data_IF_750301347603
#
_entry.id   IF_750301347603
#
_cell.length_a   1.000
_cell.length_b   1.000
_cell.length_c   1.000
_cell.angle_alpha   90.00
_cell.angle_beta   90.00
_cell.angle_gamma   90.00
#
_symmetry.space_group_name_H-M   'P 1'
#
loop_
_entity.id
_entity.type
_entity.pdbx_description
1 polymer ?
#
# COMPACT_ATOMS: atom_id res chain seq x y z
N UNK A 1 -15.30 7.02 -5.47
CA UNK A 1 -15.35 7.53 -4.55
C UNK A 1 -14.16 7.88 -3.67
N UNK A 2 -13.42 8.73 -3.07
CA UNK A 2 -12.04 8.57 -2.61
C UNK A 2 -12.10 8.35 -1.35
N UNK A 3 -10.80 7.32 -0.90
CA UNK A 3 -10.49 6.83 -0.02
C UNK A 3 -9.38 7.42 0.44
N UNK A 4 -9.03 8.28 1.86
CA UNK A 4 -8.00 8.84 2.28
C UNK A 4 -7.67 8.47 3.40
N UNK A 5 -5.99 8.32 3.48
CA UNK A 5 -4.96 7.85 4.36
C UNK A 5 -4.79 8.95 5.57
N UNK A 6 -4.89 8.60 7.06
CA UNK A 6 -4.92 10.42 7.41
C UNK A 6 -3.59 9.41 8.76
N UNK A 7 -2.67 10.11 8.73
CA UNK A 7 -1.18 9.58 9.68
C UNK A 7 -0.83 10.49 10.81
N UNK A 8 -0.76 10.25 12.23
CA UNK A 8 -0.18 11.02 12.90
C UNK A 8 1.42 9.94 13.66
N UNK A 9 2.75 10.66 13.69
CA UNK A 9 4.08 10.58 13.90
C UNK A 9 3.86 10.34 15.50
N UNK A 10 5.12 9.56 16.21
CA UNK A 10 5.32 9.55 17.42
C UNK A 10 3.87 9.27 18.20
N UNK A 11 3.08 8.70 17.90
CA UNK A 11 2.34 7.83 18.32
C UNK A 11 1.90 6.67 17.55
N UNK A 12 2.02 5.61 18.57
CA UNK A 12 1.42 4.22 18.41
C UNK A 12 0.19 4.08 18.06
N UNK A 13 -0.68 4.18 18.88
CA UNK A 13 -2.32 4.36 18.71
C UNK A 13 -2.71 6.08 19.25
N UNK A 14 -3.52 6.93 19.06
CA UNK A 14 -4.34 7.46 18.91
C UNK A 14 -5.53 7.81 19.28
N UNK A 15 -6.71 7.89 20.00
CA UNK A 15 -8.05 8.28 19.60
C UNK A 15 -8.65 9.83 19.99
N UNK A 16 -9.20 10.50 19.13
CA UNK A 16 -9.55 11.66 18.43
C UNK A 16 -11.04 11.78 18.79
N UNK A 17 -11.71 12.70 19.24
CA UNK A 17 -13.09 13.05 19.45
C UNK A 17 -13.27 13.98 18.75
N UNK A 18 -13.91 14.15 17.43
CA UNK A 18 -14.54 15.07 16.71
C UNK A 18 -15.88 15.48 16.47
N UNK A 19 -16.04 16.86 16.61
CA UNK A 19 -17.14 17.02 16.81
C UNK A 19 -17.92 17.91 14.87
N UNK A 20 -18.87 17.21 14.17
CA UNK A 20 -19.15 17.11 13.05
C UNK A 20 -20.58 17.42 12.96
N UNK A 21 -21.22 18.48 12.20
CA UNK A 21 -22.66 18.13 12.19
C UNK A 21 -23.57 18.32 13.64
N UNK A 22 -23.33 18.56 15.02
CA UNK A 22 -24.13 17.88 16.08
C UNK A 22 -23.75 16.61 16.45
N UNK A 23 -22.92 15.98 16.10
CA UNK A 23 -22.57 14.66 16.24
C UNK A 23 -21.05 14.30 16.66
N UNK A 24 -20.66 13.52 18.15
CA UNK A 24 -19.05 13.08 17.84
C UNK A 24 -18.71 12.29 17.50
N UNK A 25 -17.81 12.23 16.74
CA UNK A 25 -17.40 10.71 15.84
C UNK A 25 -16.14 10.32 16.69
N UNK A 26 -15.90 9.35 16.98
CA UNK A 26 -14.38 9.01 18.03
C UNK A 26 -13.54 8.23 16.60
N UNK A 27 -12.57 8.54 16.18
CA UNK A 27 -11.30 8.37 15.38
C UNK A 27 -10.56 7.63 15.92
N UNK A 28 -10.22 6.21 15.73
CA UNK A 28 -8.71 5.46 15.85
C UNK A 28 -7.43 5.20 15.51
N UNK A 29 -6.85 5.97 15.35
CA UNK A 29 -5.71 5.84 14.78
C UNK A 29 -4.71 4.71 15.29
N UNK A 30 -4.47 3.70 14.15
CA UNK A 30 -3.36 2.49 14.84
C UNK A 30 -2.31 2.39 13.85
N UNK A 31 -1.26 1.71 14.46
CA UNK A 31 -0.16 0.79 13.81
C UNK A 31 0.87 1.51 13.38
N UNK A 32 1.06 2.84 14.64
CA UNK A 32 2.15 3.53 14.68
C UNK A 32 3.21 2.99 15.47
N UNK A 33 4.79 3.25 14.76
CA UNK A 33 5.97 2.78 15.50
C UNK A 33 6.85 4.19 15.95
N UNK A 34 6.94 4.20 17.11
CA UNK A 34 7.77 5.45 18.11
C UNK A 34 9.41 4.92 18.39
N UNK A 35 9.74 4.07 17.68
CA UNK A 35 11.04 3.40 18.47
C UNK A 35 12.29 3.83 17.76
N UNK A 36 13.65 4.32 18.75
CA UNK A 36 14.95 4.05 18.08
C UNK A 36 15.20 4.23 16.69
N UNK A 37 14.64 3.06 16.23
CA UNK A 37 15.39 2.51 15.22
C UNK A 37 13.96 2.41 13.70
N UNK A 38 13.34 3.02 14.38
CA UNK A 38 12.10 3.56 13.13
C UNK A 38 11.03 4.44 13.89
N UNK A 39 10.50 5.31 12.83
CA UNK A 39 8.83 6.06 12.65
C UNK A 39 8.59 5.48 11.73
N UNK A 40 7.32 4.93 12.09
CA UNK A 40 5.88 5.29 11.68
C UNK A 40 4.72 5.57 12.15
N UNK A 41 3.76 6.48 11.23
CA UNK A 41 2.93 6.82 12.00
C UNK A 41 2.13 5.93 12.00
N UNK A 42 0.74 6.14 13.00
CA UNK A 42 -0.40 5.84 13.42
C UNK A 42 -1.14 5.83 12.27
N UNK A 43 -1.87 5.32 11.58
CA UNK A 43 -2.94 5.81 10.15
C UNK A 43 -4.30 5.45 10.51
N UNK A 44 -5.25 5.77 9.62
CA UNK A 44 -6.61 5.72 10.01
C UNK A 44 -6.95 6.04 8.52
N UNK A 45 -7.55 5.22 7.98
CA UNK A 45 -8.29 5.02 6.36
C UNK A 45 -9.04 4.88 6.36
N UNK A 46 -10.02 6.26 6.25
CA UNK A 46 -11.68 6.35 5.87
C UNK A 46 -11.87 7.16 4.51
N UNK A 47 -13.53 5.97 3.60
CA UNK A 47 -14.06 6.51 2.30
C UNK A 47 -15.10 7.59 2.31
N UNK A 48 -15.43 7.43 3.92
CA UNK A 48 -16.69 8.43 4.21
C UNK A 48 -16.00 9.74 4.33
N UNK A 49 -16.88 10.40 3.57
CA UNK A 49 -16.74 12.08 3.02
C UNK A 49 -16.48 12.96 4.47
N UNK A 50 -17.71 12.61 5.18
CA UNK A 50 -18.28 13.35 6.07
C UNK A 50 -16.97 13.14 7.17
N UNK A 51 -16.27 11.76 7.95
CA UNK A 51 -15.09 11.72 8.29
C UNK A 51 -14.01 12.40 7.87
N UNK A 52 -13.77 13.00 6.26
CA UNK A 52 -12.48 13.11 6.19
C UNK A 52 -12.94 14.38 6.25
N UNK A 53 -13.30 15.42 5.77
CA UNK A 53 -14.10 16.72 5.84
C UNK A 53 -13.99 17.15 7.25
N UNK A 54 -14.16 15.89 8.63
CA UNK A 54 -13.87 16.61 9.74
C UNK A 54 -12.55 16.39 10.61
N UNK A 55 -12.24 15.50 9.66
CA UNK A 55 -10.46 15.32 10.37
C UNK A 55 -9.70 17.10 9.22
N UNK A 56 -10.07 16.96 8.10
CA UNK A 56 -9.12 18.14 7.37
C UNK A 56 -9.83 19.68 8.36
N UNK A 57 -10.87 19.92 8.69
CA UNK A 57 -11.34 20.83 9.00
C UNK A 57 -10.94 21.03 10.57
N UNK A 58 -10.64 19.78 11.39
CA UNK A 58 -10.12 20.11 12.35
C UNK A 58 -8.79 20.80 13.10
N UNK A 59 -8.61 21.23 14.24
CA UNK A 59 -7.84 21.93 14.78
C UNK A 59 -6.07 21.20 14.42
N UNK A 60 -6.61 19.79 14.68
CA UNK A 60 -5.19 18.68 14.27
C UNK A 60 -4.49 18.80 13.25
N UNK A 61 -5.07 18.75 12.30
CA UNK A 61 -4.77 18.73 10.81
C UNK A 61 -4.08 20.12 10.45
N UNK A 62 -5.10 21.33 10.68
CA UNK A 62 -4.45 22.38 10.70
C UNK A 62 -3.05 22.81 11.12
N UNK A 63 -2.89 22.81 12.61
CA UNK A 63 -1.86 22.62 13.09
C UNK A 63 -0.46 21.52 12.54
N UNK A 64 -1.09 20.93 11.66
CA UNK A 64 0.25 19.53 11.31
C UNK A 64 -0.36 18.60 12.02
N UNK A 65 -0.63 17.98 12.85
CA UNK A 65 -0.48 16.91 14.19
C UNK A 65 -1.14 15.55 13.15
N UNK A 66 -2.18 15.74 12.43
CA UNK A 66 -2.59 14.92 11.60
C UNK A 66 -2.28 15.36 10.26
N UNK A 67 -1.56 14.54 9.36
CA UNK A 67 -0.86 14.82 8.02
C UNK A 67 -1.85 13.52 7.36
N UNK A 68 -1.83 13.78 5.83
CA UNK A 68 -2.58 13.13 4.52
C UNK A 68 -1.46 12.25 3.86
N UNK A 69 -1.56 10.83 4.61
CA UNK A 69 -0.54 9.60 3.86
C UNK A 69 -0.94 9.34 2.31
N UNK A 70 -1.86 9.30 2.05
CA UNK A 70 -2.58 8.63 1.16
C UNK A 70 -4.02 9.05 0.48
N UNK A 71 -4.08 9.18 -0.84
CA UNK A 71 -5.47 9.47 -1.20
C UNK A 71 -5.76 8.67 -2.22
N UNK A 72 -6.44 8.30 -2.54
CA UNK A 72 -6.86 6.97 -3.99
C UNK A 72 -7.85 6.76 -4.02
N UNK A 73 -8.33 7.36 -5.39
CA UNK A 73 -9.87 7.64 -5.79
C UNK A 73 -10.02 5.92 -6.80
N UNK A 74 -11.21 5.58 -5.83
CA UNK A 74 -12.08 4.29 -5.70
C UNK A 74 -13.19 4.61 -7.09
N UNK A 75 -12.95 3.98 -7.90
CA UNK A 75 -14.02 3.85 -9.38
C UNK A 75 -14.17 2.24 -8.93
N UNK A 76 -15.61 1.94 -9.06
CA UNK A 76 -15.76 0.78 -8.55
C UNK A 76 -16.04 0.09 -9.37
N UNK A 77 -15.38 -1.56 -9.45
CA UNK A 77 -16.29 -2.35 -9.20
C UNK A 77 -15.28 -3.52 -8.22
N UNK A 78 -16.40 -4.09 -7.31
CA UNK A 78 -16.61 -5.37 -6.81
C UNK A 78 -15.14 -5.95 -6.25
N UNK A 79 -15.60 -6.38 -5.07
CA UNK A 79 -14.76 -7.26 -4.15
C UNK A 79 -13.25 -7.32 -4.33
N UNK A 80 -11.95 -7.46 -3.28
CA UNK A 80 -11.39 -8.41 -2.72
C UNK A 80 -10.72 -7.18 -1.63
N UNK A 81 -10.41 -8.23 -0.68
CA UNK A 81 -10.02 -8.15 0.67
C UNK A 81 -8.68 -7.92 1.01
N UNK A 82 -7.46 -7.53 1.45
CA UNK A 82 -6.59 -7.61 2.65
C UNK A 82 -5.67 -6.95 3.00
N UNK A 83 -4.64 -6.78 3.82
CA UNK A 83 -4.06 -5.80 4.46
C UNK A 83 -2.49 -6.03 3.78
N UNK A 84 -2.10 -5.21 3.78
CA UNK A 84 0.06 -4.78 4.26
C UNK A 84 0.93 -6.06 3.76
N UNK A 85 1.95 -5.44 3.08
CA UNK A 85 3.29 -5.20 3.95
C UNK A 85 3.93 -4.27 3.02
N UNK A 86 4.63 -3.54 4.16
CA UNK A 86 5.80 -2.40 3.52
C UNK A 86 7.13 -2.91 2.79
N UNK A 87 7.03 -2.39 1.95
CA UNK A 87 8.97 -1.58 2.37
C UNK A 87 9.17 -0.57 0.72
N UNK A 88 9.52 0.50 1.16
CA UNK A 88 9.75 1.11 0.28
C UNK A 88 11.72 1.37 -0.20
N UNK A 89 11.94 1.95 -1.31
CA UNK A 89 12.62 3.00 -1.25
C UNK A 89 12.31 4.11 -2.90
N UNK A 90 11.70 4.96 -2.74
CA UNK A 90 12.09 6.25 -2.94
C UNK A 90 12.77 6.43 -4.45
N UNK A 91 12.25 7.84 -5.00
CA UNK A 91 12.68 8.45 -6.23
C UNK A 91 11.80 8.83 -7.21
N UNK A 92 11.03 9.61 -7.89
CA UNK A 92 11.14 9.97 -9.46
C UNK A 92 9.51 9.62 -9.73
N UNK A 93 8.66 11.04 -9.56
CA UNK A 93 7.75 11.86 -10.85
C UNK A 93 7.29 10.61 -12.06
N UNK A 94 6.15 11.00 -11.99
CA UNK A 94 4.95 11.00 -12.94
C UNK A 94 4.92 9.70 -13.62
N UNK A 95 3.60 9.56 -14.07
CA UNK A 95 2.66 9.36 -15.27
C UNK A 95 2.84 7.25 -15.36
N UNK A 96 1.87 6.50 -14.78
CA UNK A 96 0.65 6.06 -15.18
C UNK A 96 0.93 4.98 -16.03
N UNK A 97 1.11 3.61 -16.46
CA UNK A 97 0.34 2.57 -16.93
C UNK A 97 0.99 1.13 -16.75
N UNK A 98 0.76 0.33 -15.87
CA UNK A 98 0.99 -1.32 -15.67
C UNK A 98 2.51 -1.53 -15.20
N UNK A 99 2.46 -1.05 -13.59
CA UNK A 99 3.94 -1.43 -13.21
C UNK A 99 4.13 -2.65 -13.18
N UNK A 100 4.32 -3.23 -13.72
CA UNK A 100 5.06 -4.46 -14.26
C UNK A 100 6.57 -4.37 -14.17
N UNK A 101 7.60 -5.20 -12.63
CA UNK A 101 8.61 -5.43 -12.90
C UNK A 101 9.11 -6.02 -13.99
N UNK A 102 9.75 -5.35 -14.73
CA UNK A 102 10.44 -6.43 -15.71
C UNK A 102 12.24 -6.62 -15.24
N UNK A 103 11.87 -7.93 -15.18
CA UNK A 103 13.07 -8.57 -14.95
C UNK A 103 13.70 -9.50 -16.00
N UNK A 104 15.08 -8.43 -16.29
CA UNK A 104 16.15 -9.31 -17.93
C UNK A 104 16.21 -10.64 -16.98
N UNK A 105 16.23 -11.66 -17.94
CA UNK A 105 16.56 -12.82 -17.83
C UNK A 105 16.83 -13.90 -19.05
N UNK A 106 17.90 -14.26 -19.33
CA UNK A 106 18.96 -14.78 -20.81
C UNK A 106 18.69 -16.68 -20.60
N UNK A 107 17.85 -17.00 -19.80
CA UNK A 107 17.89 -18.29 -19.46
C UNK A 107 16.33 -18.55 -18.77
N UNK A 108 15.72 -19.68 -19.12
CA UNK A 108 14.54 -20.38 -18.04
C UNK A 108 15.35 -20.56 -16.78
N UNK A 109 16.24 -21.23 -16.92
CA UNK A 109 16.54 -21.45 -15.26
C UNK A 109 16.79 -20.17 -14.92
N UNK A 110 17.22 -19.08 -14.88
CA UNK A 110 17.66 -17.78 -13.82
C UNK A 110 16.23 -17.44 -13.93
N UNK A 111 15.21 -17.72 -14.65
CA UNK A 111 13.45 -17.24 -14.57
C UNK A 111 13.20 -18.29 -13.95
N UNK A 112 13.76 -18.81 -13.36
CA UNK A 112 13.15 -20.10 -12.14
C UNK A 112 13.32 -19.93 -11.04
N UNK A 113 14.36 -19.90 -10.83
CA UNK A 113 15.61 -19.44 -9.59
C UNK A 113 15.25 -18.13 -8.96
N UNK A 114 15.32 -16.72 -10.50
CA UNK A 114 14.72 -15.94 -9.92
C UNK A 114 13.70 -15.94 -9.08
N UNK A 115 12.42 -16.78 -9.87
CA UNK A 115 10.94 -16.76 -9.26
C UNK A 115 10.83 -17.71 -7.79
N UNK A 116 11.92 -18.82 -7.71
CA UNK A 116 11.77 -19.65 -6.48
C UNK A 116 12.82 -18.42 -5.66
N UNK A 117 13.34 -17.81 -5.50
CA UNK A 117 14.28 -17.16 -4.86
C UNK A 117 13.70 -15.84 -4.41
N UNK A 118 12.73 -15.10 -4.82
CA UNK A 118 11.59 -14.12 -4.40
C UNK A 118 10.25 -14.25 -4.13
N UNK A 119 9.93 -15.47 -4.72
CA UNK A 119 8.36 -16.03 -4.12
C UNK A 119 9.02 -17.26 -3.39
N UNK A 120 8.31 -17.61 -2.56
CA UNK A 120 8.27 -18.80 -1.50
C UNK A 120 7.23 -20.24 -2.34
N UNK A 121 6.08 -19.15 -3.13
CA UNK A 121 5.35 -20.14 -3.95
C UNK A 121 5.61 -20.94 -4.84
N UNK A 122 6.91 -20.39 -5.74
CA UNK A 122 7.40 -20.62 -6.78
C UNK A 122 7.82 -22.14 -6.90
N UNK A 123 6.99 -23.07 -7.45
CA UNK A 123 7.55 -24.71 -7.47
C UNK A 123 8.43 -24.73 -8.67
N UNK A 124 9.64 -25.65 -8.89
CA UNK A 124 9.80 -25.56 -10.05
C UNK A 124 9.82 -26.78 -10.89
N UNK A 125 9.32 -27.59 -10.02
CA UNK A 125 8.69 -28.74 -10.81
C UNK A 125 7.09 -27.75 -12.04
N UNK A 126 7.15 -26.79 -11.42
CA UNK A 126 5.51 -26.33 -12.02
C UNK A 126 6.25 -25.35 -12.97
N UNK A 127 7.28 -24.71 -12.88
CA UNK A 127 7.55 -24.04 -13.67
C UNK A 127 9.35 -24.14 -15.29
N UNK A 128 8.88 -25.41 -15.43
CA UNK A 128 9.61 -25.99 -16.57
C UNK A 128 9.72 -25.78 -17.43
N UNK A 129 8.50 -24.91 -18.15
CA UNK A 129 8.53 -24.35 -19.67
C UNK A 129 8.33 -22.95 -19.25
N UNK A 130 8.74 -22.10 -20.51
CA UNK A 130 8.83 -20.54 -20.77
C UNK A 130 7.72 -20.03 -20.69
N UNK A 131 6.38 -20.68 -20.71
CA UNK A 131 5.53 -20.33 -20.81
C UNK A 131 4.94 -20.06 -19.66
N UNK A 132 4.73 -21.66 -18.73
CA UNK A 132 4.30 -21.64 -17.55
C UNK A 132 5.72 -20.28 -16.52
N UNK A 133 6.44 -20.09 -16.67
CA UNK A 133 7.54 -18.98 -15.76
C UNK A 133 7.01 -17.64 -15.91
N UNK A 134 6.68 -17.04 -17.38
CA UNK A 134 6.03 -15.85 -17.69
C UNK A 134 4.52 -16.25 -16.87
N UNK A 135 3.93 -16.74 -17.55
CA UNK A 135 2.49 -16.86 -16.77
C UNK A 135 2.32 -16.53 -15.28
N UNK A 136 3.26 -16.91 -14.29
CA UNK A 136 3.39 -16.99 -12.74
C UNK A 136 4.00 -15.94 -12.78
N UNK A 137 4.93 -15.50 -13.63
CA UNK A 137 5.57 -14.14 -13.26
C UNK A 137 4.61 -12.80 -13.48
N UNK A 138 4.04 -12.86 -14.63
CA UNK A 138 2.67 -12.02 -14.52
C UNK A 138 1.66 -11.84 -13.35
N UNK A 139 1.82 -13.46 -13.19
CA UNK A 139 0.21 -13.09 -11.99
C UNK A 139 0.98 -12.39 -10.88
N UNK A 140 2.38 -11.87 -10.11
CA UNK A 140 3.08 -11.56 -9.80
C UNK A 140 3.37 -10.86 -10.29
N UNK A 141 2.94 -9.41 -10.80
CA UNK A 141 3.46 -8.45 -11.70
C UNK A 141 4.63 -8.27 -11.88
N UNK A 142 5.63 -9.54 -12.32
CA UNK A 142 7.05 -9.00 -13.52
C UNK A 142 6.65 -9.47 -15.18
N UNK A 143 7.54 -9.24 -15.61
CA UNK A 143 7.64 -9.47 -16.96
C UNK A 143 9.13 -9.52 -17.05
N UNK A 144 8.91 -11.19 -17.96
CA UNK A 144 10.59 -11.25 -18.12
C UNK A 144 11.19 -11.23 -19.32
N UNK A 145 11.95 -10.04 -19.58
CA UNK A 145 12.22 -9.82 -20.50
C UNK A 145 13.29 -10.53 -21.22
N UNK A 146 13.94 -10.87 -22.36
CA UNK A 146 15.32 -11.85 -22.62
C UNK A 146 14.59 -13.49 -22.79
N UNK A 147 13.32 -14.15 -22.17
CA UNK A 147 13.53 -15.17 -22.69
C UNK A 147 12.69 -15.55 -24.00
#
# INVERSE_FOLDING_TARGET
MTQKTYGVYGMIEWSILLNVAGRIMNIDFEGGLASGTGIRPATFTTRNEIVQFAIENSGHFKHGRIILVSEMDIEEPKEAIAEATEIIPTDTEEVVEDNLTEVEVSSLEEAVDYLVSNFDDAKKQQLRSKVTAKAFAETKGIRFVGL
#
